data_IF_389399877151
#
_entry.id   IF_389399877151
#
_cell.length_a   1.000
_cell.length_b   1.000
_cell.length_c   1.000
_cell.angle_alpha   90.00
_cell.angle_beta   90.00
_cell.angle_gamma   90.00
#
_symmetry.space_group_name_H-M   'P 1'
#
loop_
_entity.id
_entity.type
_entity.pdbx_description
1 polymer ?
#
# COMPACT_ATOMS: atom_id res chain seq x y z
N UNK A 1 22.94 -3.44 -35.35
CA UNK A 1 21.57 -3.73 -34.37
C UNK A 1 21.29 -2.64 -33.65
N UNK A 2 19.78 -2.09 -33.18
CA UNK A 2 18.79 -1.49 -32.81
C UNK A 2 17.69 -2.55 -32.02
N UNK A 3 17.46 -1.84 -30.85
CA UNK A 3 16.39 -2.66 -30.57
C UNK A 3 15.73 -1.69 -29.30
N UNK A 4 14.82 -2.26 -28.50
CA UNK A 4 13.66 -1.67 -27.42
C UNK A 4 13.89 -2.96 -26.05
N UNK A 5 14.22 -2.29 -24.68
CA UNK A 5 14.26 -3.51 -23.25
C UNK A 5 13.31 -2.92 -22.01
N UNK A 6 12.43 -3.90 -21.78
CA UNK A 6 11.44 -2.94 -21.08
C UNK A 6 11.51 -4.15 -19.85
N UNK A 7 10.81 -3.84 -18.84
CA UNK A 7 10.90 -4.68 -17.75
C UNK A 7 8.82 -4.83 -17.51
N UNK A 8 9.07 -6.36 -17.23
CA UNK A 8 7.93 -6.87 -17.01
C UNK A 8 7.55 -6.78 -15.42
N UNK A 9 6.56 -6.23 -14.80
CA UNK A 9 5.47 -5.97 -13.81
C UNK A 9 4.25 -6.18 -13.73
N UNK A 10 3.95 -7.68 -13.13
CA UNK A 10 4.89 -8.92 -12.50
C UNK A 10 5.30 -9.61 -13.40
N UNK A 11 6.44 -10.06 -12.88
CA UNK A 11 6.91 -10.93 -14.02
C UNK A 11 6.48 -12.68 -14.60
N UNK A 12 6.97 -12.69 -15.23
CA UNK A 12 6.35 -14.23 -16.12
C UNK A 12 7.33 -14.55 -16.99
N UNK A 13 7.98 -16.37 -16.58
CA UNK A 13 9.01 -16.19 -17.10
C UNK A 13 8.47 -17.01 -18.74
N UNK A 14 7.07 -17.41 -19.34
CA UNK A 14 7.15 -17.53 -20.55
C UNK A 14 6.68 -16.72 -21.36
N UNK A 15 6.81 -15.01 -20.86
CA UNK A 15 6.85 -13.81 -21.50
C UNK A 15 7.87 -13.25 -21.59
N UNK A 16 8.63 -13.95 -20.91
CA UNK A 16 9.86 -12.82 -20.86
C UNK A 16 11.06 -13.53 -21.87
N UNK A 17 12.25 -12.93 -22.38
CA UNK A 17 13.15 -13.22 -22.97
C UNK A 17 13.25 -12.07 -24.17
N UNK A 18 14.31 -12.38 -24.96
CA UNK A 18 14.31 -10.87 -26.56
C UNK A 18 13.90 -11.84 -27.12
N UNK A 19 13.18 -11.07 -28.25
CA UNK A 19 12.63 -11.13 -29.55
C UNK A 19 13.88 -10.82 -30.85
N UNK A 20 14.00 -11.74 -30.98
CA UNK A 20 15.07 -11.32 -32.39
C UNK A 20 14.71 -11.50 -33.88
N UNK A 21 14.54 -10.10 -34.48
CA UNK A 21 13.88 -9.24 -35.74
C UNK A 21 15.07 -9.55 -37.40
N UNK A 22 14.62 -9.67 -38.19
CA UNK A 22 15.24 -9.36 -39.55
C UNK A 22 14.56 -8.60 -40.44
N UNK A 23 15.03 -7.67 -41.01
CA UNK A 23 14.08 -6.95 -41.60
C UNK A 23 12.64 -6.96 -41.77
N UNK A 24 12.45 -6.88 -40.38
CA UNK A 24 10.79 -6.91 -39.99
C UNK A 24 10.23 -7.95 -39.35
N UNK A 25 10.95 -9.25 -39.77
CA UNK A 25 10.83 -10.62 -39.66
C UNK A 25 10.87 -10.86 -38.51
N UNK A 26 10.24 -11.72 -37.66
CA UNK A 26 10.71 -12.40 -36.02
C UNK A 26 11.42 -13.75 -36.90
N UNK A 27 12.68 -13.92 -36.16
CA UNK A 27 13.43 -14.70 -36.61
C UNK A 27 13.45 -15.61 -35.42
N UNK A 28 13.93 -15.35 -34.12
CA UNK A 28 13.78 -16.01 -32.92
C UNK A 28 13.09 -15.55 -31.80
N UNK A 29 12.07 -16.11 -31.19
CA UNK A 29 11.40 -15.42 -30.43
C UNK A 29 9.94 -15.82 -29.97
N UNK A 30 9.05 -15.45 -29.64
CA UNK A 30 7.64 -15.96 -29.27
C UNK A 30 7.41 -16.24 -28.01
N UNK A 31 5.33 -16.43 -27.86
CA UNK A 31 4.92 -17.21 -26.51
C UNK A 31 5.92 -18.27 -26.37
N UNK A 32 6.73 -18.13 -25.28
CA UNK A 32 7.37 -18.85 -24.65
C UNK A 32 8.94 -19.37 -25.06
N UNK A 33 9.20 -18.71 -26.25
CA UNK A 33 10.50 -18.71 -27.01
C UNK A 33 11.29 -17.92 -27.01
N UNK A 34 11.33 -16.87 -26.28
CA UNK A 34 12.46 -16.22 -26.23
C UNK A 34 13.96 -16.31 -25.80
N UNK A 35 14.57 -15.54 -26.58
CA UNK A 35 15.98 -15.84 -26.74
C UNK A 35 16.89 -15.39 -25.17
N UNK A 36 17.03 -16.01 -24.73
CA UNK A 36 17.90 -16.24 -23.30
C UNK A 36 18.85 -16.65 -22.86
N UNK A 37 19.90 -15.87 -23.29
CA UNK A 37 21.45 -16.10 -22.94
C UNK A 37 21.72 -16.28 -21.45
N UNK A 38 22.19 -17.34 -20.94
CA UNK A 38 22.51 -17.62 -20.13
C UNK A 38 23.09 -16.15 -18.78
N UNK A 39 24.18 -15.98 -19.95
CA UNK A 39 24.70 -14.82 -18.81
C UNK A 39 24.52 -13.54 -18.76
N UNK A 40 22.83 -13.75 -19.24
CA UNK A 40 22.29 -12.02 -19.14
C UNK A 40 20.91 -12.99 -17.88
N UNK A 41 20.06 -13.89 -18.78
CA UNK A 41 19.02 -14.56 -17.93
C UNK A 41 19.31 -15.62 -16.81
N UNK A 42 20.37 -15.78 -16.12
CA UNK A 42 20.53 -16.30 -15.23
C UNK A 42 20.03 -17.90 -15.06
N UNK A 43 19.13 -18.00 -14.29
CA UNK A 43 18.76 -19.10 -14.14
C UNK A 43 16.56 -18.73 -14.45
N UNK A 44 16.47 -19.77 -14.82
CA UNK A 44 14.65 -20.04 -15.49
C UNK A 44 13.96 -19.36 -14.31
N UNK A 45 14.29 -19.35 -12.76
CA UNK A 45 13.30 -18.77 -11.34
C UNK A 45 14.10 -17.53 -11.78
N UNK A 46 15.02 -17.07 -12.11
CA UNK A 46 15.51 -15.74 -11.68
C UNK A 46 14.68 -14.58 -11.85
N UNK A 47 14.91 -13.33 -10.72
CA UNK A 47 13.91 -11.89 -11.18
C UNK A 47 13.97 -11.38 -12.75
N UNK A 48 15.34 -11.33 -13.34
CA UNK A 48 15.68 -10.83 -14.31
C UNK A 48 15.40 -11.71 -15.82
N UNK A 49 14.95 -13.15 -15.34
CA UNK A 49 14.65 -14.40 -16.33
C UNK A 49 13.09 -14.31 -16.55
N UNK A 50 12.16 -14.04 -15.57
CA UNK A 50 11.18 -13.32 -15.83
C UNK A 50 10.27 -12.03 -15.93
N UNK A 51 11.16 -11.18 -15.71
CA UNK A 51 10.97 -9.80 -16.35
C UNK A 51 11.30 -8.89 -17.37
N UNK A 52 12.92 -9.69 -17.36
CA UNK A 52 13.76 -8.62 -18.76
C UNK A 52 12.92 -9.01 -20.41
N UNK A 53 12.20 -8.38 -21.04
CA UNK A 53 11.25 -8.34 -22.14
C UNK A 53 12.60 -7.39 -23.27
N UNK A 54 12.53 -7.84 -24.00
CA UNK A 54 13.23 -7.07 -25.40
C UNK A 54 12.56 -7.62 -26.93
N UNK A 55 13.28 -6.36 -27.52
CA UNK A 55 13.11 -6.46 -29.25
C UNK A 55 13.93 -5.92 -29.73
N UNK A 56 14.98 -7.01 -30.65
CA UNK A 56 16.41 -6.82 -31.33
C UNK A 56 15.88 -7.30 -32.66
N UNK A 57 16.53 -6.06 -33.36
CA UNK A 57 16.98 -6.06 -34.97
C UNK A 57 17.91 -6.16 -35.60
N UNK A 58 18.46 -7.85 -35.80
CA UNK A 58 19.36 -8.04 -36.71
C UNK A 58 19.68 -8.11 -37.73
N UNK A 59 19.07 -6.94 -38.61
CA UNK A 59 19.28 -6.80 -40.02
C UNK A 59 20.67 -7.58 -40.99
N UNK A 60 21.47 -7.00 -40.61
CA UNK A 60 22.67 -7.51 -41.31
C UNK A 60 23.53 -8.53 -40.81
N UNK A 61 23.10 -9.28 -39.71
CA UNK A 61 23.20 -10.78 -39.34
C UNK A 61 23.46 -12.09 -40.52
N UNK A 62 23.99 -12.43 -40.43
CA UNK A 62 23.43 -14.65 -41.07
C UNK A 62 22.70 -14.79 -40.44
N UNK A 63 21.90 -15.67 -41.22
CA UNK A 63 20.39 -16.72 -40.99
C UNK A 63 21.04 -18.02 -41.32
N UNK A 64 20.55 -18.90 -40.84
CA UNK A 64 20.52 -20.75 -41.39
C UNK A 64 19.70 -20.37 -42.70
N UNK A 65 19.98 -21.39 -43.54
CA UNK A 65 19.44 -21.62 -44.76
C UNK A 65 17.86 -22.05 -45.00
N UNK A 66 17.19 -22.08 -43.66
CA UNK A 66 15.65 -22.08 -43.43
C UNK A 66 15.15 -21.05 -42.73
N UNK A 67 15.98 -20.11 -42.73
CA UNK A 67 15.58 -18.32 -41.93
C UNK A 67 15.13 -19.23 -40.59
N UNK A 68 14.96 -19.93 -39.78
CA UNK A 68 14.41 -20.01 -38.82
C UNK A 68 15.34 -19.94 -37.78
N UNK A 69 16.34 -19.75 -37.58
CA UNK A 69 17.41 -18.76 -36.65
C UNK A 69 18.86 -18.06 -37.30
N UNK A 70 19.60 -17.57 -36.31
CA UNK A 70 20.12 -17.03 -36.57
C UNK A 70 21.66 -17.88 -36.79
N UNK A 71 22.43 -17.51 -38.20
CA UNK A 71 23.66 -18.42 -37.63
C UNK A 71 24.96 -17.77 -36.82
N UNK A 72 24.98 -18.52 -36.00
CA UNK A 72 26.22 -17.87 -34.82
C UNK A 72 27.35 -18.32 -34.67
N UNK A 73 27.90 -18.83 -35.97
CA UNK A 73 29.61 -19.31 -36.18
C UNK A 73 30.08 -17.96 -35.78
N UNK A 74 31.44 -18.22 -35.94
CA UNK A 74 32.77 -17.81 -35.89
C UNK A 74 32.73 -16.48 -34.64
N UNK A 75 32.62 -17.35 -33.81
CA UNK A 75 32.50 -16.44 -32.31
C UNK A 75 31.50 -14.65 -32.09
N UNK A 76 30.30 -15.08 -33.18
CA UNK A 76 29.53 -14.27 -33.06
C UNK A 76 28.49 -13.74 -32.27
N UNK A 77 27.99 -15.16 -31.56
CA UNK A 77 27.47 -15.22 -30.58
C UNK A 77 28.08 -14.65 -29.05
N UNK A 78 29.18 -14.90 -29.15
CA UNK A 78 29.75 -14.32 -27.92
C UNK A 78 30.34 -13.17 -27.60
N UNK A 79 30.38 -12.48 -28.98
CA UNK A 79 30.49 -11.06 -29.50
C UNK A 79 29.03 -10.01 -28.80
N UNK A 80 27.91 -10.95 -29.42
CA UNK A 80 26.59 -10.64 -29.20
C UNK A 80 26.31 -10.47 -27.67
N UNK A 81 26.55 -11.63 -27.10
CA UNK A 81 26.28 -11.78 -25.68
C UNK A 81 26.66 -10.51 -24.79
N UNK A 82 28.05 -10.72 -25.23
CA UNK A 82 29.20 -9.24 -24.42
C UNK A 82 28.50 -7.68 -24.41
N UNK A 83 28.49 -7.80 -25.87
CA UNK A 83 27.93 -5.84 -26.07
C UNK A 83 25.97 -5.96 -25.85
N UNK A 84 25.38 -7.07 -25.75
CA UNK A 84 23.98 -7.25 -25.33
C UNK A 84 24.49 -7.14 -23.70
N UNK A 85 24.74 -7.85 -23.03
CA UNK A 85 24.90 -7.85 -21.57
C UNK A 85 25.46 -6.28 -20.94
N UNK A 86 26.23 -5.95 -21.42
CA UNK A 86 26.63 -4.21 -21.43
C UNK A 86 25.43 -3.27 -21.44
N UNK A 87 24.69 -3.55 -22.86
CA UNK A 87 23.81 -2.44 -23.03
C UNK A 87 22.09 -3.06 -22.21
N UNK A 88 22.31 -4.12 -21.38
CA UNK A 88 21.38 -4.29 -20.91
C UNK A 88 21.63 -4.42 -18.86
N UNK A 89 22.93 -4.04 -18.55
CA UNK A 89 23.58 -4.38 -17.26
C UNK A 89 22.24 -2.84 -16.81
N UNK A 90 21.79 -2.28 -16.44
CA UNK A 90 20.55 -1.05 -15.94
C UNK A 90 19.53 -1.74 -15.67
N UNK A 91 19.24 -2.82 -16.53
CA UNK A 91 17.98 -2.98 -16.74
C UNK A 91 17.66 -4.40 -15.96
N UNK A 92 19.00 -5.34 -16.36
CA UNK A 92 19.22 -6.32 -15.14
C UNK A 92 19.28 -6.34 -13.84
N UNK A 93 20.04 -5.06 -13.54
CA UNK A 93 20.39 -4.76 -12.12
C UNK A 93 18.78 -3.97 -11.63
N UNK A 94 17.81 -3.44 -12.51
CA UNK A 94 16.49 -2.68 -11.71
C UNK A 94 15.76 -4.12 -11.79
N UNK A 95 16.03 -5.21 -12.73
CA UNK A 95 15.20 -6.49 -12.71
C UNK A 95 15.36 -6.93 -11.20
N UNK A 96 16.34 -7.15 -10.92
CA UNK A 96 16.62 -7.75 -9.25
C UNK A 96 16.20 -7.24 -8.14
N UNK A 97 16.76 -5.74 -8.59
CA UNK A 97 16.54 -4.65 -7.19
C UNK A 97 14.95 -4.44 -7.33
N UNK A 98 13.81 -4.60 -8.21
CA UNK A 98 12.79 -4.21 -8.28
C UNK A 98 12.29 -5.33 -7.12
N UNK A 99 11.52 -4.55 -6.02
CA UNK A 99 10.72 -5.52 -5.03
C UNK A 99 9.44 -5.49 -5.82
N UNK A 100 9.05 -6.26 -6.49
CA UNK A 100 7.04 -6.34 -7.20
C UNK A 100 6.64 -5.89 -5.22
N UNK A 101 6.35 -5.03 -5.50
CA UNK A 101 5.33 -4.99 -4.13
C UNK A 101 4.55 -5.63 -4.17
N UNK A 102 4.47 -6.82 -3.60
CA UNK A 102 3.69 -8.19 -3.42
C UNK A 102 3.17 -7.86 -2.19
N UNK A 103 1.91 -6.87 -2.84
CA UNK A 103 0.92 -6.27 -2.13
C UNK A 103 0.36 -6.90 -0.86
N UNK A 104 0.60 -7.03 0.33
CA UNK A 104 0.70 -7.81 1.88
C UNK A 104 -0.08 -7.16 2.67
N UNK A 105 -1.60 -7.82 2.58
CA UNK A 105 -2.61 -7.23 3.87
C UNK A 105 -2.42 -7.08 4.87
N UNK A 106 -2.27 -5.85 6.17
CA UNK A 106 -2.52 -6.06 7.18
C UNK A 106 -3.04 -6.82 7.59
N UNK A 107 -2.58 -7.89 9.06
CA UNK A 107 -3.39 -8.72 9.52
C UNK A 107 -4.12 -7.95 10.74
N UNK A 108 -4.65 -8.22 11.37
CA UNK A 108 -5.12 -7.11 12.83
C UNK A 108 -4.44 -7.35 14.09
N UNK A 109 -3.03 -8.30 14.26
CA UNK A 109 -1.91 -8.37 14.85
C UNK A 109 -1.31 -6.91 14.46
N UNK A 110 -1.16 -6.56 12.67
CA UNK A 110 -0.35 -5.49 12.44
C UNK A 110 -1.23 -4.28 13.25
N UNK A 111 -2.18 -4.22 12.72
CA UNK A 111 -3.58 -2.97 13.69
C UNK A 111 -3.46 -2.62 14.90
N UNK A 112 -3.47 -4.22 15.44
CA UNK A 112 -3.49 -4.06 16.82
C UNK A 112 -1.97 -3.17 17.52
N UNK A 113 -0.76 -3.59 16.86
CA UNK A 113 0.82 -3.02 16.99
C UNK A 113 0.42 -1.48 16.72
N UNK A 114 0.03 -1.30 15.99
CA UNK A 114 -0.03 0.42 15.41
C UNK A 114 -1.10 0.81 16.29
N UNK A 115 -2.27 0.55 16.95
CA UNK A 115 -3.10 0.97 17.86
C UNK A 115 -2.29 0.93 19.25
N UNK A 116 -1.27 0.02 19.59
CA UNK A 116 -0.98 0.23 20.73
C UNK A 116 0.33 0.82 21.00
N UNK A 117 1.10 1.27 19.43
CA UNK A 117 2.12 2.33 19.40
C UNK A 117 1.50 4.18 19.22
N UNK A 118 0.20 4.25 18.94
CA UNK A 118 -0.64 5.12 18.64
C UNK A 118 -1.03 5.31 20.26
N UNK A 119 -1.61 4.45 21.51
CA UNK A 119 -1.42 4.75 22.82
C UNK A 119 -0.39 5.83 23.51
N UNK A 120 0.67 5.56 23.33
CA UNK A 120 1.78 6.07 24.08
C UNK A 120 2.05 7.29 23.63
N UNK A 121 1.44 7.79 22.07
CA UNK A 121 1.46 9.43 21.88
C UNK A 121 0.28 10.07 22.01
N UNK A 122 -0.87 9.01 22.27
CA UNK A 122 -2.09 9.78 22.82
C UNK A 122 -2.30 10.19 24.26
N UNK A 123 -1.53 9.62 25.03
CA UNK A 123 -1.42 9.47 26.55
C UNK A 123 -0.88 10.90 27.32
N UNK A 124 -0.16 11.50 26.27
CA UNK A 124 0.33 12.99 26.16
C UNK A 124 -0.38 13.88 27.28
N UNK A 125 -0.05 14.40 28.39
CA UNK A 125 -0.88 15.73 28.83
C UNK A 125 -1.39 16.77 28.25
N UNK A 126 -0.13 16.98 27.42
CA UNK A 126 -0.56 18.04 26.04
C UNK A 126 -2.10 17.56 25.63
N UNK A 127 -2.14 16.09 25.31
CA UNK A 127 -3.66 16.53 24.23
C UNK A 127 -4.74 16.86 25.10
N UNK A 128 -4.48 16.57 26.44
CA UNK A 128 -5.62 17.38 27.56
C UNK A 128 -6.03 18.78 27.30
N UNK A 129 -5.49 19.72 26.84
CA UNK A 129 -5.65 21.04 26.55
C UNK A 129 -5.84 21.04 25.08
N UNK A 130 -5.81 20.40 24.13
CA UNK A 130 -6.38 20.13 22.52
C UNK A 130 -8.07 19.55 23.22
N UNK A 131 -7.82 19.17 24.14
CA UNK A 131 -9.38 18.73 23.87
C UNK A 131 -10.56 19.46 24.81
N UNK A 132 -10.04 20.31 26.02
CA UNK A 132 -10.88 21.12 26.16
C UNK A 132 -11.03 22.43 25.17
N UNK A 133 -10.39 22.71 24.03
CA UNK A 133 -10.39 23.24 23.23
C UNK A 133 -11.03 23.09 22.10
N UNK A 134 -11.18 21.69 21.97
CA UNK A 134 -12.41 20.72 21.18
C UNK A 134 -13.92 20.93 21.57
N UNK A 135 -13.74 20.54 23.02
CA UNK A 135 -14.84 20.69 23.99
C UNK A 135 -15.85 22.10 24.18
N UNK A 136 -14.76 23.08 24.26
CA UNK A 136 -15.78 24.74 24.99
C UNK A 136 -16.00 25.39 24.12
N UNK A 137 -16.03 25.33 22.83
CA UNK A 137 -16.47 26.30 22.10
C UNK A 137 -18.35 27.03 21.66
N UNK A 138 -18.72 27.79 21.09
CA UNK A 138 -19.80 28.21 21.54
C UNK A 138 -20.97 26.93 20.55
N UNK A 139 -21.94 26.57 20.96
CA UNK A 139 -22.49 25.63 20.61
C UNK A 139 -23.84 25.66 19.40
N UNK A 140 -23.60 24.80 18.10
CA UNK A 140 -25.28 25.25 17.48
C UNK A 140 -26.01 23.99 18.20
N UNK A 141 -26.95 24.09 17.78
CA UNK A 141 -28.15 23.52 17.98
C UNK A 141 -27.97 21.62 17.51
N UNK A 142 -28.47 20.61 18.00
CA UNK A 142 -28.35 19.35 18.24
C UNK A 142 -28.99 18.64 17.72
N UNK A 143 -28.72 17.39 16.69
CA UNK A 143 -29.26 16.04 16.58
C UNK A 143 -28.32 14.89 16.40
N UNK A 144 -28.58 14.08 17.03
CA UNK A 144 -27.99 12.75 17.00
C UNK A 144 -29.15 11.73 16.32
N UNK A 145 -28.34 10.98 15.06
CA UNK A 145 -29.15 9.79 15.26
C UNK A 145 -28.83 8.41 15.50
N UNK A 146 -29.34 7.68 15.92
CA UNK A 146 -29.49 6.34 16.99
C UNK A 146 -29.24 5.21 16.22
N UNK A 147 -29.36 5.51 14.68
CA UNK A 147 -28.28 4.44 13.46
C UNK A 147 -27.29 4.13 13.58
N UNK A 148 -26.61 4.98 13.81
CA UNK A 148 -24.86 4.70 13.58
C UNK A 148 -23.96 3.80 15.04
N UNK A 149 -25.28 3.69 15.95
CA UNK A 149 -24.70 3.07 17.01
C UNK A 149 -25.03 1.49 16.84
N UNK A 150 -25.98 1.93 16.36
CA UNK A 150 -26.77 0.03 15.72
C UNK A 150 -25.67 -0.56 14.59
N UNK A 151 -25.06 0.26 13.90
CA UNK A 151 -24.25 -0.23 12.98
C UNK A 151 -23.34 -0.48 13.04
N UNK A 152 -22.59 0.45 14.39
CA UNK A 152 -21.35 -0.37 14.67
C UNK A 152 -21.21 -1.72 15.84
N UNK A 153 -22.51 -1.81 16.54
CA UNK A 153 -23.11 -3.39 17.20
C UNK A 153 -22.99 -4.25 16.07
N UNK A 154 -23.49 -3.96 15.18
CA UNK A 154 -23.75 -5.06 14.65
C UNK A 154 -22.78 -5.65 13.35
N UNK A 155 -21.32 -4.93 13.55
CA UNK A 155 -20.47 -4.65 12.96
C UNK A 155 -19.27 -5.51 13.60
N UNK A 156 -19.03 -4.99 14.90
CA UNK A 156 -18.33 -5.94 15.93
C UNK A 156 -18.95 -6.88 16.85
N UNK A 157 -19.77 -7.80 16.60
CA UNK A 157 -20.44 -8.56 17.01
C UNK A 157 -19.66 -10.24 17.43
N UNK A 158 -18.94 -9.97 16.67
CA UNK A 158 -17.86 -11.15 16.00
C UNK A 158 -16.58 -10.67 15.97
N UNK A 159 -15.90 -9.60 16.14
CA UNK A 159 -14.79 -9.03 16.20
C UNK A 159 -13.76 -9.35 17.32
N UNK A 160 -14.07 -10.11 18.34
CA UNK A 160 -12.98 -10.65 19.05
C UNK A 160 -12.97 -8.65 20.31
N UNK A 161 -12.14 -9.24 21.14
CA UNK A 161 -11.53 -7.95 22.31
C UNK A 161 -10.77 -6.56 20.96
N UNK A 162 -11.51 -5.21 21.73
CA UNK A 162 -10.63 -4.44 21.16
C UNK A 162 -9.63 -3.94 21.73
N UNK A 163 -8.47 -3.41 20.88
CA UNK A 163 -7.42 -2.20 21.52
C UNK A 163 -7.93 -1.18 22.23
N UNK A 164 -8.13 -0.98 23.64
CA UNK A 164 -8.12 0.40 24.35
C UNK A 164 -7.12 1.07 24.39
N UNK A 165 -7.31 2.09 23.97
CA UNK A 165 -6.36 3.55 24.21
C UNK A 165 -7.30 4.48 24.85
N UNK A 166 -6.94 4.83 25.73
CA UNK A 166 -6.81 6.13 27.35
C UNK A 166 -6.15 6.91 26.51
N UNK A 167 -6.99 8.23 26.15
CA UNK A 167 -6.37 9.26 25.71
C UNK A 167 -6.25 10.27 26.89
N UNK A 168 -5.11 10.89 27.03
CA UNK A 168 -4.69 11.78 27.77
C UNK A 168 -4.63 11.27 29.65
N UNK A 169 -5.17 12.26 30.36
CA UNK A 169 -4.90 11.86 31.85
C UNK A 169 -6.34 11.67 32.45
N UNK A 170 -6.41 11.21 33.64
CA UNK A 170 -8.20 10.94 34.18
C UNK A 170 -9.10 12.08 33.74
N UNK A 171 -10.07 11.04 33.21
CA UNK A 171 -11.54 12.28 32.88
C UNK A 171 -11.89 12.17 31.62
N UNK A 172 -11.17 11.66 30.24
CA UNK A 172 -11.14 11.60 29.20
C UNK A 172 -11.74 10.69 28.90
N UNK A 173 -12.31 10.55 27.77
CA UNK A 173 -12.85 9.51 27.04
C UNK A 173 -12.04 7.53 26.75
N UNK A 174 -12.17 6.93 26.64
CA UNK A 174 -11.97 5.64 26.60
C UNK A 174 -12.21 5.61 24.56
N UNK A 175 -11.12 5.08 24.24
CA UNK A 175 -11.37 4.46 22.91
C UNK A 175 -11.11 3.29 22.53
N UNK A 176 -12.27 2.45 21.94
CA UNK A 176 -11.93 0.73 21.85
C UNK A 176 -12.02 0.58 20.31
N UNK A 177 -10.52 -0.03 19.72
CA UNK A 177 -10.40 0.14 18.21
C UNK A 177 -10.25 -1.27 18.26
N UNK A 178 -11.08 -1.52 16.94
CA UNK A 178 -11.25 -3.24 16.32
C UNK A 178 -10.93 -2.88 14.79
N UNK A 179 -9.78 -3.62 14.70
CA UNK A 179 -9.38 -3.84 13.46
C UNK A 179 -9.69 -5.07 13.13
N UNK A 180 -10.51 -4.94 11.25
CA UNK A 180 -11.28 -6.33 10.99
C UNK A 180 -10.53 -6.36 9.45
N UNK A 181 -10.20 -7.63 9.34
CA UNK A 181 -10.00 -8.27 8.37
C UNK A 181 -10.69 -9.29 7.21
N UNK A 182 -12.17 -9.38 8.07
CA UNK A 182 -13.48 -10.03 7.13
C UNK A 182 -14.09 -8.76 6.34
N UNK A 183 -14.55 -7.49 6.54
CA UNK A 183 -15.09 -6.66 6.30
C UNK A 183 -14.80 -6.90 4.41
N UNK A 184 -15.69 -6.23 3.81
CA UNK A 184 -15.79 -6.44 1.87
C UNK A 184 -14.88 -4.66 1.57
N UNK A 185 -14.41 -4.94 0.37
CA UNK A 185 -13.41 -4.18 -0.28
C UNK A 185 -13.74 -2.83 -0.26
N UNK A 186 -15.28 -3.17 -0.84
CA UNK A 186 -16.15 -2.15 -0.93
C UNK A 186 -16.49 -0.89 0.06
N UNK A 187 -16.57 -1.41 1.28
CA UNK A 187 -17.10 -0.41 2.19
C UNK A 187 -15.59 0.43 2.95
N UNK A 188 -16.17 1.24 3.46
CA UNK A 188 -15.58 2.61 3.95
C UNK A 188 -14.29 2.02 4.58
N UNK A 189 -13.37 2.52 4.90
CA UNK A 189 -12.33 2.33 5.51
C UNK A 189 -12.24 2.26 6.85
N UNK A 190 -13.42 3.46 7.60
CA UNK A 190 -12.96 3.24 9.17
C UNK A 190 -15.12 3.37 9.47
N UNK A 191 -15.26 2.92 10.25
CA UNK A 191 -16.69 3.35 11.21
C UNK A 191 -16.40 3.87 12.58
N UNK A 192 -17.17 5.28 12.89
CA UNK A 192 -17.19 5.30 14.09
C UNK A 192 -18.07 5.71 15.05
N UNK A 193 -18.30 5.33 16.05
CA UNK A 193 -19.64 5.95 17.22
C UNK A 193 -19.51 6.17 18.39
N UNK A 194 -19.95 6.74 18.91
CA UNK A 194 -19.91 7.00 20.29
C UNK A 194 -21.22 6.83 21.03
N UNK A 195 -21.01 5.44 21.93
CA UNK A 195 -22.02 4.74 22.42
C UNK A 195 -22.47 6.06 23.69
N UNK A 196 -21.15 6.47 24.38
CA UNK A 196 -21.52 7.54 25.73
C UNK A 196 -20.70 8.33 25.33
N UNK A 197 -20.68 9.32 26.23
CA UNK A 197 -19.37 10.69 26.04
C UNK A 197 -18.15 10.13 26.65
N UNK A 198 -17.93 8.86 27.19
CA UNK A 198 -16.94 8.51 27.89
C UNK A 198 -16.55 7.34 27.10
N UNK A 199 -16.83 6.97 26.08
CA UNK A 199 -16.79 5.76 25.54
C UNK A 199 -16.96 6.66 24.15
N UNK A 200 -15.66 6.39 23.32
CA UNK A 200 -15.41 5.83 21.67
C UNK A 200 -15.42 4.58 20.82
N UNK A 201 -15.97 4.65 19.67
CA UNK A 201 -15.56 2.86 19.30
C UNK A 201 -15.45 3.82 17.83
N UNK A 202 -14.39 2.74 17.57
CA UNK A 202 -13.83 2.68 15.76
C UNK A 202 -13.51 1.28 15.42
N UNK A 203 -14.46 1.12 14.04
CA UNK A 203 -14.13 0.08 13.03
C UNK A 203 -13.55 -0.03 12.33
N UNK A 204 -12.55 -0.63 12.06
CA UNK A 204 -10.98 -0.21 11.23
C UNK A 204 -11.43 -1.81 9.90
N UNK A 205 -11.67 -1.04 8.71
CA UNK A 205 -11.65 -2.28 7.40
C UNK A 205 -10.05 -2.20 6.90
N UNK A 206 -9.15 -3.39 7.48
CA UNK A 206 -7.93 -3.37 6.94
C UNK A 206 -8.12 -4.41 5.59
N UNK A 207 -9.15 -4.23 4.62
CA UNK A 207 -9.07 -5.05 3.70
C UNK A 207 -9.48 -3.54 2.41
N UNK A 208 -9.44 -2.42 2.99
CA UNK A 208 -10.08 -1.30 2.27
C UNK A 208 -8.78 -1.06 1.39
N UNK A 209 -9.22 -0.82 -0.06
CA UNK A 209 -7.59 -0.97 -1.06
C UNK A 209 -6.69 0.38 -0.78
N UNK A 210 -7.49 1.31 -0.10
CA UNK A 210 -6.15 2.49 0.78
C UNK A 210 -5.15 1.42 1.59
N UNK A 211 -5.57 0.36 2.42
CA UNK A 211 -4.91 0.13 3.70
C UNK A 211 -4.09 -0.63 3.00
N UNK A 212 -4.62 -2.02 1.81
CA UNK A 212 -3.94 -2.45 1.15
C UNK A 212 -3.30 -2.30 0.19
N UNK A 213 -3.50 -1.01 -0.24
CA UNK A 213 -2.17 -0.95 -1.90
C UNK A 213 -1.48 0.38 -0.96
N UNK A 214 -1.88 1.18 -0.23
CA UNK A 214 -0.54 2.29 0.28
C UNK A 214 -0.07 1.59 1.73
N UNK A 215 -0.93 1.23 2.65
CA UNK A 215 -0.12 1.45 3.84
C UNK A 215 0.69 -0.07 3.76
N UNK A 216 -0.14 -0.95 3.49
CA UNK A 216 0.13 -2.71 3.58
C UNK A 216 1.19 -3.00 5.21
N UNK A 217 1.72 -3.78 5.07
CA UNK A 217 2.21 -4.34 6.73
C UNK A 217 3.31 -3.31 7.40
N UNK A 218 3.54 -2.46 6.39
CA UNK A 218 4.52 -1.05 7.44
C UNK A 218 3.79 -0.57 8.31
N UNK A 219 4.81 -0.62 9.66
CA UNK A 219 4.28 -0.18 11.08
C UNK A 219 4.15 0.96 11.11
N UNK A 220 4.82 1.73 9.82
CA UNK A 220 5.15 3.63 10.46
C UNK A 220 3.82 4.02 9.81
N UNK A 221 3.68 3.41 8.80
CA UNK A 221 2.33 3.93 8.02
C UNK A 221 0.36 3.88 8.64
N UNK A 222 1.09 2.16 9.39
CA UNK A 222 -0.21 1.90 9.95
C UNK A 222 -0.86 2.58 10.90
N UNK A 223 1.06 3.23 12.18
CA UNK A 223 1.10 3.86 13.44
C UNK A 223 0.12 5.46 12.88
N UNK A 224 0.67 5.45 11.60
CA UNK A 224 0.56 7.13 11.15
C UNK A 224 -1.23 7.30 10.88
N UNK A 225 -1.51 5.76 10.09
CA UNK A 225 -2.96 6.05 9.75
C UNK A 225 -3.83 6.13 10.84
N UNK A 226 -3.42 5.11 11.23
CA UNK A 226 -4.34 4.87 13.12
C UNK A 226 -4.67 6.42 14.39
N UNK A 227 -3.11 7.16 14.06
CA UNK A 227 -3.38 8.33 14.39
C UNK A 227 -3.84 9.09 14.11
N UNK A 228 -4.49 9.47 12.48
CA UNK A 228 -5.56 10.18 11.59
C UNK A 228 -6.91 9.62 12.16
N UNK A 229 -7.05 8.79 12.37
CA UNK A 229 -8.45 8.09 12.43
C UNK A 229 -9.02 8.42 14.06
N UNK A 230 -7.97 8.11 15.14
CA UNK A 230 -7.75 8.71 16.49
C UNK A 230 -8.31 9.98 16.59
N UNK A 231 -7.65 11.13 15.70
CA UNK A 231 -7.94 12.77 15.41
C UNK A 231 -9.17 12.59 15.13
N UNK A 232 -9.56 11.79 13.97
CA UNK A 232 -11.04 12.09 13.34
C UNK A 232 -11.81 11.69 14.21
N UNK A 233 -11.58 10.87 15.54
CA UNK A 233 -12.89 10.09 16.14
C UNK A 233 -13.33 11.40 17.10
N UNK A 234 -12.20 11.75 17.63
CA UNK A 234 -11.99 13.03 18.68
C UNK A 234 -12.77 14.19 18.43
N UNK A 235 -12.00 14.60 16.92
CA UNK A 235 -13.07 15.74 16.43
C UNK A 235 -14.15 15.53 16.56
N UNK A 236 -14.69 14.46 15.68
CA UNK A 236 -16.21 13.87 15.19
C UNK A 236 -17.02 13.92 16.74
N UNK A 237 -16.51 13.46 17.79
CA UNK A 237 -16.95 13.17 19.32
C UNK A 237 -17.33 14.86 19.73
N UNK A 238 -16.37 15.79 19.76
CA UNK A 238 -16.52 17.34 19.26
C UNK A 238 -17.41 17.78 19.40
N UNK A 239 -17.11 17.36 17.40
CA UNK A 239 -18.63 18.15 16.85
C UNK A 239 -19.62 17.64 17.39
N UNK A 240 -19.96 16.31 17.89
CA UNK A 240 -21.67 16.01 18.30
C UNK A 240 -21.43 16.35 19.80
N UNK A 241 -20.93 16.49 20.72
CA UNK A 241 -21.64 17.75 22.12
C UNK A 241 -21.50 18.65 21.31
N UNK A 242 -21.50 19.33 20.37
CA UNK A 242 -21.66 20.78 19.92
C UNK A 242 -22.84 20.90 18.68
N UNK A 243 -23.61 19.73 18.67
CA UNK A 243 -24.79 19.55 17.76
C UNK A 243 -24.16 19.02 16.39
N UNK A 244 -23.20 18.94 16.26
CA UNK A 244 -22.90 17.86 14.98
C UNK A 244 -22.51 18.26 13.49
N UNK A 245 -22.75 20.19 14.26
CA UNK A 245 -22.77 20.85 12.70
C UNK A 245 -21.04 21.85 12.91
N UNK A 246 -19.90 21.63 12.21
CA UNK A 246 -18.85 22.25 12.50
C UNK A 246 -18.70 22.65 10.98
N UNK A 247 -18.67 24.24 11.20
CA UNK A 247 -17.94 24.68 9.50
C UNK A 247 -16.31 23.83 9.44
N UNK A 248 -16.05 23.39 8.07
CA UNK A 248 -15.01 22.84 7.66
C UNK A 248 -13.56 23.42 8.09
N UNK A 249 -13.43 24.82 8.40
CA UNK A 249 -12.34 25.51 9.21
C UNK A 249 -12.38 24.83 10.48
N UNK A 250 -13.07 24.95 11.37
CA UNK A 250 -13.42 24.69 12.58
C UNK A 250 -12.87 22.87 12.24
N UNK A 251 -12.60 21.96 11.60
CA UNK A 251 -12.77 20.53 11.72
C UNK A 251 -10.98 20.89 11.71
N UNK A 252 -10.37 21.26 10.42
CA UNK A 252 -9.35 21.73 10.57
C UNK A 252 -8.38 22.26 11.47
N UNK A 253 -8.71 23.37 12.29
CA UNK A 253 -7.88 23.46 13.43
C UNK A 253 -8.32 22.96 14.79
N UNK A 254 -9.80 22.02 15.00
CA UNK A 254 -9.44 20.84 15.57
C UNK A 254 -8.58 20.02 15.41
N UNK A 255 -8.40 18.93 14.00
CA UNK A 255 -7.24 18.26 13.92
C UNK A 255 -5.74 18.81 14.07
N UNK A 256 -5.74 20.38 13.68
CA UNK A 256 -4.36 20.83 13.68
C UNK A 256 -4.10 21.26 15.22
N UNK A 257 -4.95 21.54 16.40
CA UNK A 257 -4.59 21.28 17.15
C UNK A 257 -4.40 19.77 18.46
N UNK A 258 -4.81 19.04 17.83
CA UNK A 258 -4.57 17.15 18.38
C UNK A 258 -2.91 17.24 17.37
N UNK A 259 -3.10 17.38 16.06
CA UNK A 259 -1.71 16.55 15.68
C UNK A 259 -0.24 17.59 15.95
N UNK A 260 -0.29 19.04 16.37
CA UNK A 260 0.88 19.37 17.01
C UNK A 260 1.25 18.99 18.41
N UNK A 261 0.53 18.08 18.74
CA UNK A 261 0.49 17.49 20.24
C UNK A 261 1.05 16.62 20.62
N UNK A 262 0.31 15.20 19.58
CA UNK A 262 0.77 13.98 19.34
C UNK A 262 2.46 14.16 18.87
N UNK A 263 3.26 13.45 19.30
CA UNK A 263 4.57 13.26 18.88
C UNK A 263 4.48 11.93 18.52
N UNK A 264 5.20 11.55 17.16
CA UNK A 264 5.67 9.84 16.90
C UNK A 264 6.23 9.26 17.57
#
# INVERSE_FOLDING_TARGET
MKGSVWLRIPGNGRRAGMHLFRRGRLVTGGPGEGYKPEEIFVYPQSFQSQRLVGELDLDDWPVTQTKDAFDWAGDLEHAFIIKLKDAVADYVDKATTTKSDEVTKPTKADGQLAGDATKDSLSDPAVDTAMMIVESGPPPVPTAPAEEVAKIAAVIEDAGEPTRVVVGSEGLPELDVWFLEDRPESEIYAEFACPSDEVLQLAVNLNHPFVVNILQRDPLKLQLWAQMLYVDALVERGARKRGGNLPPNAYREFKDHFLRRVRP
#
